data_IF_970029682489
#
_entry.id   IF_970029682489
#
_cell.length_a   1.000
_cell.length_b   1.000
_cell.length_c   1.000
_cell.angle_alpha   90.00
_cell.angle_beta   90.00
_cell.angle_gamma   90.00
#
_symmetry.space_group_name_H-M   'P 1'
#
loop_
_entity.id
_entity.type
_entity.pdbx_description
1 polymer ?
#
# COMPACT_ATOMS: atom_id res chain seq x y z
N UNK A 1 -36.71 7.83 27.33
CA UNK A 1 -35.52 6.51 26.10
C UNK A 1 -34.55 6.95 25.75
N UNK A 2 -33.40 7.12 26.70
CA UNK A 2 -32.60 7.90 26.16
C UNK A 2 -32.30 7.05 24.65
N UNK A 3 -31.81 8.01 23.69
CA UNK A 3 -31.30 7.73 22.10
C UNK A 3 -29.94 7.15 22.30
N UNK A 4 -30.21 5.83 21.80
CA UNK A 4 -28.09 5.07 21.80
C UNK A 4 -27.95 6.03 21.36
N UNK A 5 -26.12 6.34 21.33
CA UNK A 5 -25.48 7.47 20.75
C UNK A 5 -25.36 6.22 19.68
N UNK A 6 -24.16 6.91 18.47
CA UNK A 6 -24.12 6.10 17.23
C UNK A 6 -22.79 5.71 17.79
N UNK A 7 -22.96 4.22 17.02
CA UNK A 7 -21.94 3.30 17.50
C UNK A 7 -20.69 3.50 16.92
N UNK A 8 -20.59 4.74 16.10
CA UNK A 8 -18.99 4.92 15.93
C UNK A 8 -19.16 6.50 14.99
N UNK A 9 -18.58 7.69 15.81
CA UNK A 9 -17.66 8.92 14.99
C UNK A 9 -16.36 8.92 14.82
N UNK A 10 -15.95 9.48 13.63
CA UNK A 10 -14.69 9.98 13.49
C UNK A 10 -14.61 11.16 12.91
N UNK A 11 -13.86 12.10 13.19
CA UNK A 11 -13.61 13.36 12.55
C UNK A 11 -12.31 13.57 11.95
N UNK A 12 -12.01 13.77 10.62
CA UNK A 12 -10.40 14.05 10.66
C UNK A 12 -10.34 15.75 9.91
N UNK A 13 -9.59 16.64 10.21
CA UNK A 13 -9.50 17.40 9.59
C UNK A 13 -8.64 17.74 8.54
N UNK A 14 -8.38 16.23 7.55
CA UNK A 14 -7.54 16.19 6.62
C UNK A 14 -7.89 15.05 5.36
N UNK A 15 -9.50 15.46 4.54
CA UNK A 15 -9.89 14.50 3.84
C UNK A 15 -8.66 13.80 3.11
N UNK A 16 -8.01 14.93 2.46
CA UNK A 16 -7.04 14.31 1.59
C UNK A 16 -6.10 13.06 1.64
N UNK A 17 -5.83 13.16 3.10
CA UNK A 17 -5.52 11.87 3.45
C UNK A 17 -6.16 10.62 3.55
N UNK A 18 -7.15 10.53 4.06
CA UNK A 18 -8.48 9.77 3.98
C UNK A 18 -8.46 9.01 2.35
N UNK A 19 -8.17 10.35 1.18
CA UNK A 19 -8.95 9.58 0.41
C UNK A 19 -7.61 9.21 -0.44
N UNK A 20 -6.34 9.36 -0.40
CA UNK A 20 -5.43 8.99 -0.81
C UNK A 20 -4.85 7.52 -0.34
N UNK A 21 -5.14 7.66 0.50
CA UNK A 21 -5.15 6.00 1.20
C UNK A 21 -6.19 4.65 0.29
N UNK A 22 -7.43 5.29 0.76
CA UNK A 22 -8.48 4.68 -0.19
C UNK A 22 -8.15 4.47 -1.36
N UNK A 23 -7.96 5.85 -2.29
CA UNK A 23 -7.23 5.69 -3.71
C UNK A 23 -6.36 4.71 -4.40
N UNK A 24 -5.66 3.73 -3.11
CA UNK A 24 -4.63 3.05 -3.54
C UNK A 24 -5.34 2.12 -3.47
N UNK A 25 -6.37 1.75 -2.92
CA UNK A 25 -7.13 0.59 -3.02
C UNK A 25 -8.25 0.42 -4.06
N UNK A 26 -8.53 2.03 -4.99
CA UNK A 26 -9.77 1.42 -5.41
C UNK A 26 -9.46 1.13 -7.22
N UNK A 27 -9.30 -0.05 -6.96
CA UNK A 27 -9.15 -1.11 -8.09
C UNK A 27 -10.44 -1.48 -8.57
N UNK A 28 -11.51 -1.27 -7.52
CA UNK A 28 -12.41 -2.30 -7.90
C UNK A 28 -14.02 -0.95 -6.98
N UNK A 29 -15.59 -1.29 -7.33
CA UNK A 29 -16.20 -0.28 -7.26
C UNK A 29 -16.50 -0.19 -5.56
N UNK A 30 -16.69 -1.54 -4.84
CA UNK A 30 -16.95 -1.38 -3.62
C UNK A 30 -15.76 -2.17 -2.96
N UNK A 31 -16.50 -1.62 -1.57
CA UNK A 31 -15.23 -1.90 -0.39
C UNK A 31 -16.05 -2.74 0.92
N UNK A 32 -15.79 -3.44 1.28
CA UNK A 32 -15.92 -4.30 2.77
C UNK A 32 -15.39 -3.10 3.85
N UNK A 33 -15.98 -2.38 4.80
CA UNK A 33 -15.61 -1.72 5.74
C UNK A 33 -15.60 -2.24 6.94
N UNK A 34 -14.71 -2.31 8.28
CA UNK A 34 -15.02 -3.28 9.24
C UNK A 34 -14.39 -1.68 10.00
N UNK A 35 -15.27 -1.73 11.36
CA UNK A 35 -15.26 -0.39 12.33
C UNK A 35 -14.41 -1.10 13.74
N UNK A 36 -13.66 -0.64 13.60
CA UNK A 36 -12.65 -1.28 15.37
C UNK A 36 -12.42 -0.39 16.48
N UNK A 37 -11.92 -0.19 17.23
CA UNK A 37 -11.42 0.49 18.23
C UNK A 37 -10.02 1.23 17.58
N UNK A 38 -9.57 0.47 17.13
CA UNK A 38 -7.57 1.40 16.57
C UNK A 38 -7.98 2.11 14.97
N UNK A 39 -9.26 1.52 14.28
CA UNK A 39 -9.01 2.74 13.31
C UNK A 39 -10.15 1.96 12.22
N UNK A 40 -10.54 2.05 11.44
CA UNK A 40 -11.08 1.47 10.33
C UNK A 40 -10.62 1.03 9.25
N UNK A 41 -11.20 -0.11 8.67
CA UNK A 41 -10.43 -1.66 7.79
C UNK A 41 -10.78 -1.10 6.35
N UNK A 42 -10.47 -1.05 5.74
CA UNK A 42 -11.07 -1.11 4.21
C UNK A 42 -10.55 -2.19 3.40
N UNK A 43 -10.75 -3.14 2.68
CA UNK A 43 -11.05 -4.10 2.33
C UNK A 43 -11.90 -4.52 0.62
N UNK A 44 -11.10 -4.62 -0.29
CA UNK A 44 -10.94 -4.50 -1.63
C UNK A 44 -10.81 -5.84 -2.35
N UNK A 45 -11.53 -6.33 -3.02
CA UNK A 45 -11.32 -7.99 -3.45
C UNK A 45 -11.35 -8.14 -5.55
N UNK A 46 -10.48 -8.56 -5.52
CA UNK A 46 -11.21 -8.96 -7.10
C UNK A 46 -10.63 -10.85 -7.60
N UNK A 47 -11.75 -11.93 -8.22
CA UNK A 47 -12.21 -13.06 -7.74
C UNK A 47 -11.32 -14.00 -7.15
N UNK A 48 -11.19 -13.60 -5.55
CA UNK A 48 -10.14 -13.71 -4.76
C UNK A 48 -8.72 -14.16 -4.98
N UNK A 49 -8.06 -13.43 -6.14
CA UNK A 49 -6.63 -13.98 -6.48
C UNK A 49 -5.74 -12.29 -6.06
N UNK A 50 -6.59 -11.31 -6.26
CA UNK A 50 -5.85 -9.92 -5.21
C UNK A 50 -6.98 -9.04 -4.16
N UNK A 51 -6.39 -8.84 -3.00
CA UNK A 51 -6.80 -7.99 -1.99
C UNK A 51 -5.93 -6.58 -2.06
N UNK A 52 -6.49 -5.62 -1.61
CA UNK A 52 -6.24 -4.24 -0.99
C UNK A 52 -6.74 -4.16 0.37
N UNK A 53 -6.07 -3.75 0.85
CA UNK A 53 -6.57 -3.36 2.38
C UNK A 53 -5.88 -2.07 2.54
N UNK A 54 -6.43 -1.12 3.09
CA UNK A 54 -6.27 0.38 3.78
C UNK A 54 -6.76 0.19 5.15
N UNK A 55 -5.69 0.45 5.78
CA UNK A 55 -6.14 0.88 7.17
C UNK A 55 -6.10 2.69 7.65
N UNK A 56 -7.11 2.71 8.18
CA UNK A 56 -7.46 4.38 8.14
C UNK A 56 -7.41 4.59 10.07
N UNK A 57 -6.09 4.55 10.37
CA UNK A 57 -5.55 4.40 12.15
C UNK A 57 -6.32 5.70 12.30
N UNK A 58 -6.59 5.34 13.98
CA UNK A 58 -7.78 6.11 14.84
C UNK A 58 -6.49 7.83 14.91
N UNK A 59 -5.42 7.65 14.72
CA UNK A 59 -4.25 8.52 14.65
C UNK A 59 -4.63 9.52 13.63
N UNK A 60 -5.31 9.15 12.55
CA UNK A 60 -5.27 10.17 11.12
C UNK A 60 -6.60 10.92 11.51
N UNK A 61 -7.52 10.83 12.42
CA UNK A 61 -8.87 11.55 12.97
C UNK A 61 -8.62 12.11 14.47
N UNK A 62 -9.15 13.76 14.34
CA UNK A 62 -9.20 14.60 15.88
C UNK A 62 -9.78 13.75 16.81
N UNK A 63 -10.82 13.51 16.17
CA UNK A 63 -11.79 12.33 16.98
C UNK A 63 -12.10 10.75 16.97
N UNK A 64 -11.88 10.20 17.44
CA UNK A 64 -12.31 8.73 17.18
C UNK A 64 -13.39 8.07 18.34
N UNK A 65 -14.60 8.04 18.42
CA UNK A 65 -15.79 7.38 19.15
C UNK A 65 -16.19 6.14 18.55
N UNK A 66 -15.80 5.06 19.37
CA UNK A 66 -16.34 3.87 19.06
C UNK A 66 -17.47 3.09 20.25
N UNK A 67 -18.50 2.99 19.80
CA UNK A 67 -19.17 2.77 21.10
C UNK A 67 -20.03 1.32 20.54
N UNK A 68 -19.54 0.25 20.50
CA UNK A 68 -20.54 -1.06 20.55
C UNK A 68 -21.52 -1.39 21.66
N UNK A 69 -22.31 -1.62 21.27
CA UNK A 69 -23.72 -1.85 21.91
C UNK A 69 -23.38 -3.03 22.95
N UNK A 70 -23.29 -3.28 24.10
CA UNK A 70 -23.33 -4.54 25.08
C UNK A 70 -23.86 -5.14 24.73
N UNK A 71 -23.24 -6.22 24.31
CA UNK A 71 -24.15 -7.78 24.05
C UNK A 71 -24.43 -8.00 25.46
N UNK A 72 -26.26 -7.99 25.68
CA UNK A 72 -26.27 -8.46 27.45
C UNK A 72 -26.50 -10.27 26.82
N UNK A 73 -25.61 -10.57 27.18
CA UNK A 73 -25.89 -11.92 26.93
C UNK A 73 -26.18 -12.66 28.55
N UNK A 74 -27.60 -12.27 28.93
CA UNK A 74 -27.95 -12.64 30.01
C UNK A 74 -27.95 -14.37 30.74
N UNK A 75 -27.04 -14.97 29.43
CA UNK A 75 -27.50 -16.30 29.74
C UNK A 75 -26.23 -17.58 29.88
N UNK A 76 -25.07 -16.82 30.22
CA UNK A 76 -24.24 -17.86 30.22
C UNK A 76 -23.46 -17.58 31.04
N UNK A 77 -23.17 -18.71 32.29
CA UNK A 77 -22.37 -18.89 33.57
C UNK A 77 -20.08 -18.68 32.98
N UNK A 78 -19.42 -17.07 33.56
CA UNK A 78 -18.40 -17.53 33.03
C UNK A 78 -17.61 -18.67 33.64
N UNK A 79 -17.17 -19.47 32.47
CA UNK A 79 -16.17 -20.26 32.71
C UNK A 79 -15.06 -19.45 32.14
N UNK A 80 -13.87 -18.95 32.88
CA UNK A 80 -12.93 -18.35 32.77
C UNK A 80 -12.11 -19.18 32.32
N UNK A 81 -12.01 -19.22 30.98
CA UNK A 81 -10.94 -19.58 30.13
C UNK A 81 -10.06 -18.95 29.65
N UNK A 82 -8.62 -18.17 30.03
CA UNK A 82 -7.85 -17.21 29.71
C UNK A 82 -6.99 -17.19 28.33
N UNK A 83 -7.68 -18.11 27.53
CA UNK A 83 -6.96 -18.26 26.29
C UNK A 83 -8.00 -18.03 24.90
N UNK A 84 -8.88 -17.71 25.07
CA UNK A 84 -9.82 -17.41 23.91
C UNK A 84 -9.70 -15.55 23.59
N UNK A 85 -8.36 -15.44 22.66
CA UNK A 85 -9.11 -14.06 21.73
C UNK A 85 -10.34 -13.65 21.45
N UNK A 86 -11.36 -13.23 22.16
CA UNK A 86 -12.62 -12.90 21.86
C UNK A 86 -12.62 -12.58 20.20
N UNK A 87 -13.78 -13.32 19.51
CA UNK A 87 -13.59 -12.86 18.05
C UNK A 87 -15.00 -11.83 18.57
N UNK A 88 -14.08 -10.64 18.76
CA UNK A 88 -15.29 -9.74 18.97
C UNK A 88 -15.82 -9.51 18.08
N UNK A 89 -17.15 -9.36 17.32
CA UNK A 89 -17.60 -9.06 16.00
C UNK A 89 -18.40 -7.89 15.58
N UNK A 90 -16.57 -7.30 15.74
CA UNK A 90 -16.80 -5.17 14.80
C UNK A 90 -17.74 -5.59 13.52
N UNK A 91 -18.63 -4.40 13.67
CA UNK A 91 -19.54 -3.70 12.58
C UNK A 91 -18.61 -3.67 11.47
N UNK A 92 -19.04 -4.92 10.48
CA UNK A 92 -18.78 -4.95 8.91
C UNK A 92 -20.39 -4.86 8.00
N UNK A 93 -19.55 -4.24 7.32
CA UNK A 93 -20.29 -3.94 5.83
C UNK A 93 -19.68 -3.37 4.39
N UNK A 94 -20.51 -3.47 3.23
CA UNK A 94 -20.01 -3.18 1.93
C UNK A 94 -20.46 -1.74 1.97
N UNK A 95 -19.36 -0.85 1.36
CA UNK A 95 -20.25 0.22 0.92
C UNK A 95 -19.23 0.67 -1.07
N UNK A 96 -20.25 1.55 -1.17
CA UNK A 96 -19.42 1.54 -2.69
C UNK A 96 -18.38 2.75 -2.54
N UNK A 97 -17.03 2.03 -3.05
CA UNK A 97 -15.88 2.51 -2.62
C UNK A 97 -15.86 3.75 -3.39
N UNK A 98 -16.24 3.76 -4.99
CA UNK A 98 -16.48 4.82 -6.05
C UNK A 98 -16.88 5.95 -5.24
N UNK A 99 -18.29 6.04 -5.21
CA UNK A 99 -18.70 6.78 -4.24
C UNK A 99 -18.53 7.35 -3.07
N UNK A 100 -17.35 6.80 -2.02
CA UNK A 100 -16.81 7.02 -1.18
C UNK A 100 -15.77 7.87 -1.69
N UNK A 101 -15.20 7.77 -2.45
CA UNK A 101 -13.80 8.43 -3.05
C UNK A 101 -14.48 9.75 -3.94
N UNK A 102 -15.10 9.79 -4.52
CA UNK A 102 -15.80 11.31 -5.20
C UNK A 102 -16.52 12.10 -4.45
N UNK A 103 -17.15 11.01 -3.39
CA UNK A 103 -17.33 12.28 -1.89
C UNK A 103 -16.79 13.21 -1.20
N UNK A 104 -15.28 12.39 -1.12
CA UNK A 104 -13.83 12.66 -0.85
C UNK A 104 -13.30 13.94 -1.44
N UNK A 105 -13.86 14.41 -2.76
CA UNK A 105 -12.90 14.90 -3.66
C UNK A 105 -14.32 16.42 -3.67
N UNK A 106 -15.12 15.75 -3.11
CA UNK A 106 -15.77 17.58 -3.20
C UNK A 106 -15.38 18.78 -2.37
N UNK A 107 -13.89 18.30 -1.62
CA UNK A 107 -13.63 19.44 -1.21
C UNK A 107 -12.14 19.77 -2.51
N UNK A 108 -12.18 19.44 -3.52
CA UNK A 108 -11.47 20.24 -4.34
C UNK A 108 -10.26 19.16 -4.28
N UNK A 109 -9.76 18.08 -3.60
CA UNK A 109 -8.73 17.25 -3.59
C UNK A 109 -7.94 17.03 -4.70
N UNK A 110 -8.52 16.88 -5.87
CA UNK A 110 -8.28 16.16 -7.34
C UNK A 110 -7.16 17.51 -8.18
N UNK A 111 -7.36 18.66 -7.54
CA UNK A 111 -6.43 19.71 -8.33
C UNK A 111 -5.48 20.15 -7.21
N UNK A 112 -4.67 19.81 -6.66
CA UNK A 112 -3.51 20.20 -6.01
C UNK A 112 -2.62 19.32 -7.10
N UNK A 113 -2.62 18.84 -7.76
CA UNK A 113 -1.53 18.41 -9.60
C UNK A 113 -1.41 19.73 -10.28
N UNK A 114 -2.34 20.31 -10.19
CA UNK A 114 -2.29 21.37 -10.84
C UNK A 114 -0.83 22.52 -10.58
N UNK A 115 -0.96 22.52 -9.22
CA UNK A 115 -0.58 23.98 -8.84
C UNK A 115 1.02 23.92 -8.76
N UNK A 116 1.37 22.27 -8.77
CA UNK A 116 2.90 22.39 -9.10
C UNK A 116 3.68 22.65 -10.78
N UNK A 117 2.89 22.11 -11.36
CA UNK A 117 3.26 22.35 -12.99
C UNK A 117 3.08 23.97 -13.28
N UNK A 118 2.49 24.79 -12.61
CA UNK A 118 2.56 26.63 -13.10
C UNK A 118 3.42 27.49 -12.16
N UNK A 119 4.18 26.23 -11.24
CA UNK A 119 5.86 27.19 -10.88
C UNK A 119 7.07 27.20 -11.91
N UNK A 120 6.73 26.29 -12.57
CA UNK A 120 7.94 26.58 -13.80
C UNK A 120 7.68 27.56 -15.08
N UNK A 121 7.24 28.28 -14.91
CA UNK A 121 6.73 29.10 -16.44
C UNK A 121 6.69 30.45 -15.35
N UNK A 122 7.78 31.17 -15.85
CA UNK A 122 8.10 32.67 -15.79
C UNK A 122 6.88 33.87 -16.44
N UNK A 123 6.32 34.67 -15.65
CA UNK A 123 6.23 35.81 -16.22
C UNK A 123 5.46 36.04 -16.82
N UNK A 124 4.18 36.47 -17.34
CA UNK A 124 3.18 37.89 -17.53
C UNK A 124 2.29 38.24 -16.81
N UNK A 125 2.15 39.06 -16.37
CA UNK A 125 0.46 39.14 -16.09
C UNK A 125 -0.41 40.11 -17.04
N UNK A 126 -1.42 39.17 -17.12
CA UNK A 126 -2.83 39.29 -17.92
C UNK A 126 -3.80 38.74 -17.37
N UNK A 127 -4.63 39.72 -17.37
CA UNK A 127 -5.85 39.33 -16.51
C UNK A 127 -6.97 37.88 -15.87
N UNK A 128 -6.98 38.50 -14.88
CA UNK A 128 -7.71 37.14 -13.65
C UNK A 128 -8.94 36.64 -14.20
N UNK A 129 -8.80 35.65 -14.75
CA UNK A 129 -10.30 34.51 -14.74
C UNK A 129 -10.53 34.00 -13.24
N UNK A 130 -11.51 34.41 -12.78
CA UNK A 130 -12.20 34.04 -11.09
C UNK A 130 -11.49 32.41 -11.16
N UNK A 131 -10.25 32.52 -10.64
CA UNK A 131 -9.53 31.89 -9.74
C UNK A 131 -11.06 31.47 -8.10
N UNK A 132 -11.41 30.16 -8.10
CA UNK A 132 -12.52 29.92 -7.02
C UNK A 132 -12.12 30.36 -5.88
N UNK A 133 -13.18 31.34 -5.56
CA UNK A 133 -12.99 31.90 -4.21
C UNK A 133 -12.64 31.08 -2.84
N UNK A 134 -12.39 29.53 -2.89
CA UNK A 134 -12.58 28.49 -2.55
C UNK A 134 -11.31 27.87 -2.29
N UNK A 135 -9.67 28.57 -2.68
CA UNK A 135 -8.56 28.30 -3.10
C UNK A 135 -7.47 29.11 -1.99
N UNK A 136 -8.58 29.90 -1.22
CA UNK A 136 -7.46 30.63 -0.60
C UNK A 136 -7.06 29.69 0.52
N UNK A 137 -5.91 29.88 1.50
CA UNK A 137 -5.39 29.43 2.43
C UNK A 137 -5.90 29.51 3.45
N UNK A 138 -6.44 30.15 3.78
CA UNK A 138 -7.03 30.81 4.99
C UNK A 138 -8.42 29.86 5.19
N UNK A 139 -9.10 29.19 4.01
CA UNK A 139 -10.35 28.59 4.19
C UNK A 139 -10.02 27.05 4.08
N UNK A 140 -8.49 26.69 3.94
CA UNK A 140 -8.32 25.21 4.52
C UNK A 140 -8.60 25.21 5.73
N UNK A 141 -7.85 25.75 6.75
CA UNK A 141 -7.67 25.58 8.15
C UNK A 141 -8.78 25.37 9.05
N UNK A 142 -10.42 25.51 8.28
CA UNK A 142 -11.48 25.03 8.53
C UNK A 142 -12.13 23.95 8.60
N UNK A 143 -12.00 23.15 7.76
CA UNK A 143 -12.22 21.69 7.32
C UNK A 143 -12.44 21.02 8.00
N UNK A 144 -13.77 19.94 8.15
CA UNK A 144 -13.58 18.60 8.50
C UNK A 144 -14.48 17.65 7.32
N UNK A 145 -13.85 16.53 7.97
CA UNK A 145 -14.81 15.15 7.55
C UNK A 145 -15.00 14.57 8.78
N UNK A 146 -16.37 14.32 8.61
CA UNK A 146 -16.96 13.46 9.81
C UNK A 146 -17.24 12.05 9.23
N UNK A 147 -17.46 10.96 9.38
CA UNK A 147 -17.67 9.63 9.35
C UNK A 147 -18.24 9.48 10.39
N UNK A 148 -19.89 8.89 10.03
CA UNK A 148 -20.52 8.49 11.22
C UNK A 148 -21.32 6.74 10.81
N UNK A 149 -21.49 6.26 11.88
CA UNK A 149 -22.42 4.90 11.60
C UNK A 149 -23.47 4.59 13.05
N UNK A 150 -24.28 5.32 12.78
CA UNK A 150 -25.29 5.32 13.67
C UNK A 150 -26.10 3.75 14.34
N UNK A 151 -26.08 2.50 13.45
CA UNK A 151 -26.74 1.58 13.84
C UNK A 151 -25.80 0.77 12.84
N UNK A 152 -26.56 -1.10 13.47
CA UNK A 152 -26.55 -1.78 12.35
C UNK A 152 -27.05 -1.68 11.01
N UNK A 153 -27.06 -2.12 9.52
CA UNK A 153 -27.62 -1.45 8.61
C UNK A 153 -27.53 -0.12 8.53
N UNK A 154 -27.78 0.63 8.82
CA UNK A 154 -27.58 2.61 9.14
C UNK A 154 -26.79 2.66 7.49
N UNK A 155 -26.99 3.55 6.96
CA UNK A 155 -26.11 4.20 6.27
C UNK A 155 -25.14 4.93 6.69
N UNK A 156 -23.75 4.80 6.00
CA UNK A 156 -22.97 5.07 6.63
C UNK A 156 -22.34 6.51 6.14
N UNK A 157 -22.41 7.71 7.32
CA UNK A 157 -22.69 9.15 6.63
C UNK A 157 -21.56 9.62 7.07
N UNK A 158 -21.53 10.26 5.65
CA UNK A 158 -20.16 11.39 5.47
C UNK A 158 -20.42 12.79 5.52
N UNK A 159 -19.79 14.03 7.00
CA UNK A 159 -19.89 15.53 6.59
C UNK A 159 -19.06 15.88 6.44
N UNK A 160 -19.34 16.31 5.42
CA UNK A 160 -17.69 17.51 4.90
C UNK A 160 -18.10 18.99 5.98
N UNK A 161 -17.63 19.54 6.41
CA UNK A 161 -18.21 20.91 6.44
C UNK A 161 -16.34 21.78 6.06
N UNK A 162 -17.49 22.96 6.09
CA UNK A 162 -15.98 24.06 5.06
C UNK A 162 -16.83 25.64 5.86
N UNK A 163 -15.83 26.07 5.91
CA UNK A 163 -16.76 27.33 6.21
C UNK A 163 -18.13 28.13 5.66
N UNK A 164 -19.34 28.11 6.44
CA UNK A 164 -19.94 28.51 5.53
C UNK A 164 -20.74 27.08 4.80
N UNK A 165 -20.46 25.94 4.47
CA UNK A 165 -21.40 25.05 3.64
C UNK A 165 -20.55 23.67 4.50
N UNK A 166 -21.90 22.96 4.57
CA UNK A 166 -22.00 21.65 5.00
C UNK A 166 -22.92 20.37 4.02
N UNK A 167 -21.62 19.77 3.06
CA UNK A 167 -22.32 18.47 2.45
C UNK A 167 -22.53 17.51 3.77
N UNK A 168 -23.71 16.68 3.24
CA UNK A 168 -23.93 15.12 3.75
C UNK A 168 -23.88 14.45 2.70
N UNK A 169 -23.19 13.05 2.89
CA UNK A 169 -23.36 12.04 2.26
C UNK A 169 -23.66 11.26 3.07
N UNK A 170 -24.87 10.16 2.49
CA UNK A 170 -24.74 9.40 2.85
C UNK A 170 -25.25 7.99 2.43
N UNK A 171 -24.23 7.10 2.38
CA UNK A 171 -23.77 6.18 1.64
C UNK A 171 -24.15 4.66 2.13
N UNK A 172 -25.33 3.97 1.32
CA UNK A 172 -25.93 2.41 1.76
C UNK A 172 -24.75 1.41 1.64
N UNK A 173 -25.07 1.18 3.04
CA UNK A 173 -24.53 -0.19 3.56
C UNK A 173 -25.71 -1.63 2.91
N UNK A 174 -24.49 -2.24 2.45
CA UNK A 174 -24.85 -3.95 2.30
C UNK A 174 -24.40 -4.78 3.01
N UNK A 175 -24.80 -5.74 3.67
CA UNK A 175 -24.79 -6.83 4.20
C UNK A 175 -23.54 -7.39 3.76
N UNK A 176 -22.66 -8.17 4.22
CA UNK A 176 -21.38 -8.56 3.60
C UNK A 176 -21.54 -10.30 3.79
N UNK A 177 -22.08 -11.01 2.14
CA UNK A 177 -21.50 -12.31 2.42
C UNK A 177 -20.55 -12.98 3.35
N UNK A 178 -20.77 -14.34 4.23
CA UNK A 178 -20.41 -14.97 5.35
C UNK A 178 -18.50 -15.48 4.58
N UNK A 179 -18.67 -15.51 3.49
CA UNK A 179 -17.73 -15.60 2.90
C UNK A 179 -16.60 -14.75 2.12
N UNK A 180 -16.61 -13.79 3.22
CA UNK A 180 -15.81 -12.21 2.79
C UNK A 180 -14.28 -12.83 3.59
N UNK A 181 -13.54 -14.25 3.24
CA UNK A 181 -12.03 -14.34 3.89
C UNK A 181 -11.26 -13.50 2.74
N UNK A 182 -10.13 -13.00 3.79
CA UNK A 182 -9.05 -12.71 3.66
C UNK A 182 -8.29 -13.29 3.12
N UNK A 183 -7.29 -13.19 1.66
CA UNK A 183 -6.33 -13.97 1.13
C UNK A 183 -5.80 -13.93 2.29
N UNK A 184 -5.32 -15.43 2.38
CA UNK A 184 -4.76 -15.88 4.08
C UNK A 184 -2.59 -15.75 3.46
N UNK A 185 -2.29 -15.26 4.48
CA UNK A 185 -0.86 -14.59 4.43
C UNK A 185 -0.22 -15.31 5.54
N UNK A 186 0.79 -16.24 5.26
CA UNK A 186 1.84 -16.77 6.34
C UNK A 186 3.01 -15.79 6.58
N UNK A 187 2.55 -15.27 7.99
CA UNK A 187 3.46 -14.65 8.32
C UNK A 187 5.24 -15.27 8.92
N UNK A 188 4.74 -16.73 9.91
CA UNK A 188 5.83 -16.85 10.31
C UNK A 188 6.64 -17.85 8.86
N UNK A 189 5.85 -18.09 7.34
CA UNK A 189 6.42 -18.43 6.77
C UNK A 189 6.52 -17.72 5.23
N UNK A 190 7.39 -16.02 5.62
CA UNK A 190 8.19 -16.05 4.90
C UNK A 190 9.46 -16.59 4.19
N UNK A 191 9.23 -16.81 3.49
CA UNK A 191 10.53 -16.67 2.39
C UNK A 191 11.20 -16.00 1.40
N UNK A 192 10.53 -14.63 1.29
CA UNK A 192 11.52 -13.52 0.77
C UNK A 192 10.59 -12.51 1.12
N UNK A 193 11.44 -11.57 1.86
CA UNK A 193 11.61 -10.28 1.91
C UNK A 193 12.53 -9.24 1.61
N UNK A 194 12.25 -8.09 0.75
CA UNK A 194 12.83 -7.13 0.00
C UNK A 194 12.32 -5.79 0.10
N UNK A 195 12.85 -4.99 0.87
CA UNK A 195 12.24 -3.56 0.90
C UNK A 195 13.35 -2.72 0.34
N UNK A 196 12.21 -1.60 -0.30
CA UNK A 196 12.87 -0.98 -1.45
C UNK A 196 12.40 0.18 -1.75
N UNK A 197 12.57 1.29 -2.32
CA UNK A 197 12.37 2.87 -2.54
C UNK A 197 10.60 1.92 -3.72
N UNK A 198 9.51 2.33 -3.20
CA UNK A 198 8.30 2.78 -3.98
C UNK A 198 8.64 2.57 -5.52
N UNK A 199 9.09 3.80 -5.77
CA UNK A 199 9.03 3.92 -7.10
C UNK A 199 10.25 3.38 -8.14
N UNK A 200 11.39 2.46 -7.57
CA UNK A 200 11.74 1.16 -8.27
C UNK A 200 11.06 0.28 -8.95
N UNK A 201 9.90 -0.33 -7.60
CA UNK A 201 8.55 -0.87 -8.41
C UNK A 201 7.94 -0.65 -9.66
N UNK A 202 7.57 0.75 -9.06
CA UNK A 202 6.56 1.12 -9.60
C UNK A 202 7.07 1.61 -11.38
N UNK A 203 8.32 2.35 -11.58
CA UNK A 203 8.79 1.99 -12.72
C UNK A 203 9.06 0.88 -13.40
N UNK A 204 9.27 -0.89 -12.58
CA UNK A 204 9.73 -1.77 -13.32
C UNK A 204 8.57 -2.09 -14.01
N UNK A 205 7.26 -2.18 -13.12
CA UNK A 205 5.89 -2.37 -13.54
C UNK A 205 5.94 -1.85 -14.37
N UNK A 206 5.61 -0.31 -14.42
CA UNK A 206 5.47 0.17 -15.76
C UNK A 206 6.18 0.18 -17.45
N UNK A 207 7.44 -0.08 -16.64
CA UNK A 207 8.56 -0.26 -17.76
C UNK A 207 8.16 -1.93 -18.54
N UNK A 208 8.01 -2.96 -17.74
CA UNK A 208 7.52 -4.52 -17.88
C UNK A 208 5.52 -3.83 -19.02
N UNK A 209 5.11 -3.45 -18.50
CA UNK A 209 3.93 -3.03 -18.79
C UNK A 209 3.50 -2.71 -20.09
N UNK A 210 4.96 -1.59 -20.85
CA UNK A 210 4.66 -1.08 -21.88
C UNK A 210 4.54 -2.40 -23.03
N UNK A 211 5.57 -3.90 -22.75
CA UNK A 211 5.63 -4.49 -23.54
C UNK A 211 3.95 -5.38 -23.49
N UNK A 212 3.20 -5.16 -22.41
CA UNK A 212 1.63 -5.86 -22.37
C UNK A 212 1.94 -7.62 -22.26
N UNK A 213 2.71 -7.85 -20.70
CA UNK A 213 2.80 -9.02 -20.50
C UNK A 213 1.35 -9.32 -19.94
N UNK A 214 1.20 -11.41 -20.03
CA UNK A 214 0.16 -11.84 -18.94
C UNK A 214 0.67 -12.01 -17.76
N UNK A 215 1.54 -12.72 -17.88
CA UNK A 215 2.14 -13.11 -16.35
C UNK A 215 3.46 -12.51 -16.07
N UNK A 216 3.50 -12.10 -14.65
CA UNK A 216 4.97 -11.32 -14.11
C UNK A 216 5.51 -12.37 -12.86
N UNK A 217 7.07 -12.64 -13.79
CA UNK A 217 7.83 -14.15 -12.88
C UNK A 217 8.52 -12.72 -11.91
N UNK A 218 8.17 -13.34 -10.66
CA UNK A 218 9.39 -12.81 -9.70
C UNK A 218 10.30 -13.97 -9.41
N UNK A 219 11.48 -13.79 -9.78
CA UNK A 219 12.52 -14.22 -9.11
C UNK A 219 13.76 -13.76 -8.07
N UNK A 220 14.24 -14.51 -7.01
CA UNK A 220 14.58 -14.01 -6.04
C UNK A 220 15.82 -15.08 -5.59
N UNK A 221 17.08 -14.62 -5.35
CA UNK A 221 18.36 -15.73 -5.12
C UNK A 221 19.18 -15.21 -4.06
N UNK A 222 19.72 -15.53 -2.68
CA UNK A 222 20.42 -14.82 -1.74
C UNK A 222 21.80 -15.38 -2.46
N UNK A 223 22.01 -16.33 -3.40
CA UNK A 223 23.40 -17.29 -3.75
C UNK A 223 23.81 -16.73 -5.26
N UNK A 224 23.07 -16.69 -6.10
CA UNK A 224 22.93 -17.12 -7.39
C UNK A 224 22.90 -15.40 -8.12
N UNK A 225 23.30 -14.97 -8.77
CA UNK A 225 23.32 -13.74 -9.79
C UNK A 225 22.30 -14.29 -10.97
N UNK A 226 21.09 -13.45 -11.66
CA UNK A 226 20.51 -12.21 -10.95
C UNK A 226 20.01 -12.46 -9.96
N UNK A 227 20.23 -11.25 -8.76
CA UNK A 227 19.84 -11.84 -7.27
C UNK A 227 18.40 -11.57 -7.27
N UNK A 228 17.87 -10.33 -7.82
CA UNK A 228 16.28 -10.19 -7.29
C UNK A 228 16.22 -10.12 -8.74
N UNK A 229 15.10 -9.90 -9.59
CA UNK A 229 14.56 -9.92 -11.18
C UNK A 229 12.86 -10.07 -11.23
N UNK A 230 12.33 -9.09 -12.15
CA UNK A 230 11.20 -8.90 -12.89
C UNK A 230 11.09 -9.29 -14.39
N UNK A 231 10.21 -10.41 -14.22
CA UNK A 231 10.35 -10.80 -15.89
C UNK A 231 8.68 -10.66 -16.38
N UNK A 232 8.49 -10.48 -17.45
CA UNK A 232 7.04 -10.23 -17.62
C UNK A 232 6.82 -11.23 -19.29
N UNK A 233 5.93 -11.95 -19.34
CA UNK A 233 5.87 -13.12 -20.46
C UNK A 233 4.52 -13.18 -20.80
N UNK A 234 4.20 -13.60 -21.82
CA UNK A 234 3.01 -14.29 -22.48
C UNK A 234 2.58 -12.73 -22.74
N UNK A 235 3.01 -12.33 -23.27
CA UNK A 235 2.98 -10.62 -24.47
C UNK A 235 3.37 -11.14 -26.07
N UNK A 236 3.50 -9.63 -26.74
CA UNK A 236 3.88 -10.00 -28.19
C UNK A 236 5.66 -10.49 -28.21
N UNK A 237 6.09 -10.22 -26.93
CA UNK A 237 7.25 -10.28 -26.60
C UNK A 237 7.68 -11.75 -26.07
N UNK A 238 9.19 -12.29 -26.44
CA UNK A 238 8.65 -13.86 -25.55
C UNK A 238 8.93 -13.70 -24.24
N UNK A 239 9.98 -12.48 -23.74
CA UNK A 239 10.35 -12.57 -22.35
C UNK A 239 10.66 -10.71 -22.27
N UNK A 240 10.38 -10.18 -21.22
CA UNK A 240 11.07 -8.76 -20.98
C UNK A 240 11.60 -9.00 -19.22
N UNK A 241 12.45 -8.09 -19.41
CA UNK A 241 13.51 -8.79 -17.94
C UNK A 241 13.60 -7.28 -17.63
N UNK A 242 13.76 -7.01 -16.07
CA UNK A 242 14.20 -5.74 -15.27
C UNK A 242 14.99 -6.62 -14.49
N UNK A 243 15.89 -6.21 -14.13
CA UNK A 243 16.79 -6.85 -13.01
C UNK A 243 17.37 -5.45 -12.16
N UNK A 244 17.54 -5.58 -10.70
CA UNK A 244 17.64 -5.47 -9.44
C UNK A 244 19.41 -5.42 -9.18
N UNK A 245 19.82 -4.57 -9.14
CA UNK A 245 21.34 -4.75 -8.73
C UNK A 245 21.32 -4.61 -7.07
N UNK A 246 22.11 -5.32 -6.45
CA UNK A 246 21.55 -5.87 -5.43
C UNK A 246 23.39 -5.94 -4.51
N UNK A 247 23.75 -4.59 -3.42
CA UNK A 247 25.19 -4.94 -2.70
C UNK A 247 24.60 -6.21 -1.61
N UNK A 248 25.92 -7.25 -1.87
CA UNK A 248 25.85 -8.34 -0.81
C UNK A 248 26.93 -7.41 -0.09
N UNK A 249 26.44 -7.13 1.47
CA UNK A 249 27.52 -6.57 2.49
C UNK A 249 28.32 -8.38 2.58
N UNK A 250 29.24 -8.40 1.48
CA UNK A 250 30.08 -9.82 1.89
C UNK A 250 30.63 -9.68 3.27
N UNK A 251 30.27 -9.66 4.22
CA UNK A 251 30.56 -9.94 6.34
C UNK A 251 31.77 -11.24 5.95
N UNK A 252 32.40 -11.79 4.81
CA UNK A 252 33.22 -12.96 5.04
C UNK A 252 34.55 -12.21 3.93
N UNK A 253 35.49 -11.32 4.81
CA UNK A 253 37.13 -11.56 4.43
C UNK A 253 37.47 -10.56 5.23
N UNK A 254 37.58 -10.86 7.02
CA UNK A 254 38.47 -10.31 7.80
C UNK A 254 39.74 -9.78 7.21
N UNK A 255 39.96 -8.97 6.42
CA UNK A 255 41.45 -9.10 5.90
C UNK A 255 41.80 -7.10 6.40
N UNK A 256 42.36 -7.24 7.73
CA UNK A 256 42.31 -5.50 8.13
C UNK A 256 43.92 -4.89 7.46
N UNK A 257 44.27 -5.59 6.44
CA UNK A 257 45.19 -4.61 5.57
C UNK A 257 44.66 -4.34 4.04
N UNK A 258 43.49 -4.26 3.52
CA UNK A 258 42.69 -3.93 2.73
C UNK A 258 42.11 -2.15 2.77
N UNK A 259 42.11 -2.00 4.05
CA UNK A 259 41.77 -0.63 4.70
C UNK A 259 42.52 0.61 4.54
N UNK A 260 44.06 0.85 4.05
CA UNK A 260 45.05 1.44 3.90
C UNK A 260 45.13 1.47 2.81
N UNK A 261 45.22 0.55 1.38
CA UNK A 261 45.35 1.19 -0.02
C UNK A 261 44.15 2.48 -0.64
N UNK A 262 43.49 3.52 0.05
CA UNK A 262 42.99 4.40 -0.84
C UNK A 262 44.64 5.58 -1.25
N UNK A 263 45.51 4.99 -1.98
CA UNK A 263 46.51 5.80 -2.50
C UNK A 263 45.82 7.20 -3.37
N UNK A 264 46.08 7.94 -2.53
CA UNK A 264 45.91 9.07 -3.57
C UNK A 264 46.95 9.42 -4.72
N UNK A 265 46.58 8.29 -5.67
CA UNK A 265 47.11 8.78 -7.12
C UNK A 265 47.26 10.25 -7.57
N UNK A 266 47.82 11.31 -7.12
CA UNK A 266 47.45 12.54 -8.03
C UNK A 266 47.25 13.05 -9.47
N UNK A 267 46.56 12.29 -10.15
CA UNK A 267 46.17 12.34 -11.58
C UNK A 267 44.94 12.26 -11.96
N UNK A 268 44.50 13.92 -11.48
CA UNK A 268 43.36 14.70 -11.85
C UNK A 268 42.26 13.96 -13.14
N UNK A 269 42.16 13.27 -14.31
CA UNK A 269 41.70 13.27 -15.13
C UNK A 269 40.83 12.10 -15.84
N UNK A 270 41.26 11.22 -15.01
CA UNK A 270 40.32 9.76 -16.00
C UNK A 270 39.70 8.47 -15.69
N UNK A 271 40.85 7.87 -14.72
CA UNK A 271 40.32 6.57 -13.41
C UNK A 271 38.92 7.30 -12.80
N UNK A 272 38.62 8.60 -11.90
CA UNK A 272 37.71 8.25 -11.10
C UNK A 272 35.73 8.35 -11.70
N UNK A 273 35.78 8.30 -13.02
CA UNK A 273 34.51 8.45 -13.94
C UNK A 273 34.45 6.76 -14.03
N UNK A 274 35.09 6.24 -14.10
CA UNK A 274 34.82 4.88 -14.44
C UNK A 274 34.69 3.71 -13.60
N UNK A 275 35.05 3.88 -12.31
CA UNK A 275 34.81 3.58 -10.65
C UNK A 275 33.74 3.65 -10.21
N UNK A 276 32.77 5.61 -10.77
CA UNK A 276 31.76 5.51 -10.51
C UNK A 276 30.75 5.09 -11.15
N UNK A 277 31.17 4.41 -12.33
CA UNK A 277 30.05 4.11 -12.97
C UNK A 277 29.52 2.54 -12.96
N UNK A 278 30.68 1.52 -12.07
CA UNK A 278 30.85 0.26 -11.78
C UNK A 278 29.64 0.63 -10.35
N UNK A 279 29.27 1.56 -9.49
CA UNK A 279 28.54 0.96 -8.13
C UNK A 279 27.32 1.78 -8.72
N UNK A 280 26.29 0.74 -9.55
CA UNK A 280 24.91 1.21 -9.31
C UNK A 280 24.27 1.89 -8.02
N UNK A 281 23.72 2.02 -7.24
CA UNK A 281 23.34 2.51 -6.03
C UNK A 281 22.28 1.41 -5.84
N UNK A 282 22.67 1.01 -4.30
CA UNK A 282 21.95 -0.44 -4.14
C UNK A 282 20.72 -0.41 -4.02
N UNK A 283 19.57 -1.10 -4.68
CA UNK A 283 18.18 -0.54 -5.08
C UNK A 283 17.91 -1.07 -3.53
N UNK A 284 18.16 -1.90 -2.58
CA UNK A 284 17.27 -2.79 -1.47
C UNK A 284 17.77 -1.90 -0.08
N UNK A 285 16.93 -1.88 0.68
CA UNK A 285 16.82 -1.44 2.42
C UNK A 285 17.55 -3.09 2.61
N UNK A 286 16.52 -3.71 2.75
CA UNK A 286 16.84 -5.07 2.84
C UNK A 286 16.58 -6.65 2.12
N UNK A 287 17.24 -7.57 1.74
CA UNK A 287 16.98 -8.32 1.49
C UNK A 287 17.33 -9.54 1.95
N UNK A 288 16.17 -10.51 2.53
CA UNK A 288 16.31 -11.50 2.73
C UNK A 288 15.61 -12.80 1.93
N UNK A 289 16.13 -13.58 1.90
CA UNK A 289 15.72 -14.89 0.43
C UNK A 289 16.60 -15.94 1.30
N UNK A 290 15.29 -16.67 1.65
CA UNK A 290 15.28 -18.50 2.34
C UNK A 290 14.13 -19.30 1.37
N UNK A 291 14.81 -19.55 0.39
CA UNK A 291 14.00 -20.80 -0.98
C UNK A 291 14.09 -21.96 0.40
N UNK A 292 12.75 -22.35 0.33
CA UNK A 292 12.57 -23.98 0.63
C UNK A 292 13.47 -24.77 -0.15
N UNK A 293 13.35 -26.14 0.81
CA UNK A 293 14.78 -27.16 0.06
C UNK A 293 14.10 -27.68 -1.46
N UNK A 294 12.89 -28.19 -1.05
CA UNK A 294 12.11 -28.01 -2.45
C UNK A 294 12.17 -26.86 -3.65
N UNK A 295 12.71 -26.04 -3.29
CA UNK A 295 12.57 -25.00 -4.71
C UNK A 295 14.06 -24.52 -4.98
N UNK A 296 14.99 -25.43 -4.34
CA UNK A 296 16.57 -24.97 -4.56
C UNK A 296 17.05 -23.63 -4.00
N UNK A 297 18.12 -22.88 -4.62
CA UNK A 297 18.27 -22.08 -4.70
C UNK A 297 17.70 -20.39 -4.72
N UNK A 298 17.03 -20.88 -5.65
CA UNK A 298 16.21 -19.59 -5.76
C UNK A 298 14.65 -19.77 -5.77
N UNK A 299 13.93 -18.95 -5.39
CA UNK A 299 12.28 -18.82 -5.63
C UNK A 299 11.69 -18.18 -6.98
N UNK A 300 11.01 -18.54 -7.23
CA UNK A 300 10.44 -18.27 -8.35
C UNK A 300 9.04 -18.43 -8.14
N UNK A 301 8.24 -17.45 -8.66
CA UNK A 301 6.67 -16.93 -8.69
C UNK A 301 6.23 -16.21 -9.68
N UNK A 302 4.85 -16.77 -10.33
CA UNK A 302 4.18 -16.08 -11.32
C UNK A 302 3.02 -15.57 -11.12
N UNK A 303 2.39 -14.54 -11.13
CA UNK A 303 1.52 -14.22 -11.39
C UNK A 303 0.74 -13.33 -11.89
N UNK A 304 -0.12 -13.22 -12.53
CA UNK A 304 -1.24 -12.47 -13.46
C UNK A 304 -0.57 -11.20 -13.37
N UNK A 305 0.30 -10.23 -14.33
CA UNK A 305 0.43 -9.16 -14.36
C UNK A 305 -0.47 -8.14 -14.21
N UNK A 306 -1.73 -8.12 -15.13
CA UNK A 306 -2.83 -7.19 -14.98
C UNK A 306 -3.18 -6.80 -13.21
N UNK A 307 -3.15 -7.94 -12.89
CA UNK A 307 -3.46 -7.58 -10.88
C UNK A 307 -2.09 -6.46 -10.13
N UNK A 308 -1.31 -7.06 -10.29
CA UNK A 308 -0.08 -6.45 -10.11
C UNK A 308 0.06 -4.77 -10.37
N UNK A 309 -0.54 -4.81 -11.87
CA UNK A 309 -0.67 -3.23 -12.36
C UNK A 309 -2.13 -2.26 -11.13
N UNK A 310 -2.80 -2.96 -10.71
CA UNK A 310 -4.16 -2.36 -9.99
C UNK A 310 -3.49 -2.24 -8.83
N UNK A 311 -2.16 -2.88 -8.09
CA UNK A 311 -1.79 -1.64 -7.24
C UNK A 311 -0.37 -0.26 -7.49
N UNK A 312 -0.72 0.26 -8.71
CA UNK A 312 0.09 1.06 -9.20
C UNK A 312 0.07 2.21 -8.60
N UNK A 313 -1.55 2.80 -8.55
CA UNK A 313 -1.70 4.14 -7.20
C UNK A 313 -0.93 3.93 -5.81
N UNK A 314 -1.28 2.97 -5.58
CA UNK A 314 -0.13 2.67 -4.58
C UNK A 314 1.49 2.53 -4.39
N UNK A 315 1.97 1.92 -5.19
CA UNK A 315 3.21 2.21 -6.11
C UNK A 315 3.77 3.41 -5.92
N UNK A 316 3.13 4.23 -6.46
CA UNK A 316 3.24 5.69 -7.14
C UNK A 316 3.32 6.32 -5.99
N UNK A 317 1.96 6.23 -4.60
CA UNK A 317 2.26 7.36 -3.72
C UNK A 317 2.85 7.06 -2.51
N UNK A 318 3.36 5.64 -2.44
CA UNK A 318 4.09 5.26 -1.46
C UNK A 318 6.01 5.75 -1.51
N UNK A 319 6.41 6.11 -0.37
CA UNK A 319 7.99 6.09 -0.31
C UNK A 319 8.49 4.42 -0.54
N UNK A 320 8.21 3.63 0.18
CA UNK A 320 8.54 2.39 0.53
C UNK A 320 7.63 1.40 0.05
N UNK A 321 8.41 0.38 -0.71
CA UNK A 321 7.77 -1.30 -0.71
C UNK A 321 8.21 -2.72 -0.01
N UNK A 322 7.61 -3.32 0.94
CA UNK A 322 8.27 -4.55 1.26
C UNK A 322 7.27 -5.51 0.64
N UNK A 323 7.95 -6.11 -0.33
CA UNK A 323 7.85 -7.28 -0.90
C UNK A 323 8.36 -8.65 -0.33
N UNK A 324 6.77 -9.59 -0.09
CA UNK A 324 7.29 -10.48 0.99
C UNK A 324 6.46 -11.72 0.67
N UNK A 325 7.07 -12.83 -0.16
CA UNK A 325 6.41 -14.38 -0.19
C UNK A 325 6.62 -14.90 1.00
N UNK A 326 5.64 -15.62 1.14
CA UNK A 326 5.30 -16.78 2.03
C UNK A 326 5.82 -17.91 1.24
N UNK A 327 5.52 -19.12 1.71
CA UNK A 327 6.09 -20.80 1.59
C UNK A 327 4.92 -20.88 0.40
N UNK A 328 3.32 -20.59 0.59
CA UNK A 328 2.15 -21.21 -0.33
C UNK A 328 2.73 -19.63 -1.50
N UNK A 329 3.36 -19.27 -2.02
CA UNK A 329 3.78 -18.69 -3.13
C UNK A 329 2.63 -17.00 -2.89
N UNK A 330 2.19 -16.50 -1.53
CA UNK A 330 1.48 -15.49 -1.64
C UNK A 330 1.97 -14.55 -1.90
N UNK A 331 1.99 -13.56 -2.48
CA UNK A 331 3.04 -12.60 -2.20
C UNK A 331 1.60 -10.94 -1.63
N UNK A 332 3.20 -10.53 -1.14
CA UNK A 332 2.05 -9.48 -0.23
C UNK A 332 3.30 -7.88 -0.29
N UNK A 333 2.49 -6.56 -1.21
CA UNK A 333 3.34 -6.04 -1.26
C UNK A 333 2.43 -4.74 -0.64
N UNK A 334 3.43 -4.67 0.96
CA UNK A 334 2.56 -3.02 2.07
C UNK A 334 3.70 -2.13 1.23
N UNK A 335 2.81 -1.52 1.29
CA UNK A 335 3.72 0.09 0.68
C UNK A 335 3.00 1.13 2.16
N UNK A 336 4.41 2.06 2.13
CA UNK A 336 5.00 3.08 3.13
C UNK A 336 4.12 4.00 2.64
N UNK A 337 3.06 4.90 2.89
CA UNK A 337 2.95 6.52 2.52
C UNK A 337 3.28 7.27 3.91
N UNK A 338 4.08 8.08 3.43
CA UNK A 338 4.17 9.03 4.71
C UNK A 338 3.48 10.33 4.24
N UNK A 339 2.49 11.04 5.01
CA UNK A 339 2.28 12.33 4.90
C UNK A 339 3.03 13.58 5.34
N UNK A 340 3.30 14.77 5.02
CA UNK A 340 3.88 16.12 6.10
C UNK A 340 2.64 16.25 6.65
N UNK A 341 3.51 17.33 7.75
CA UNK A 341 2.23 17.94 8.63
C UNK A 341 0.98 18.55 8.32
N UNK A 342 1.27 19.31 6.73
CA UNK A 342 -0.13 19.80 6.11
C UNK A 342 -0.78 18.50 5.19
N UNK A 343 -0.29 16.92 5.23
CA UNK A 343 -1.24 16.29 5.07
C UNK A 343 -0.81 15.80 3.94
N UNK A 344 -0.35 16.51 3.07
CA UNK A 344 0.73 16.03 1.86
C UNK A 344 1.49 15.14 1.65
N UNK A 345 0.83 14.43 0.61
CA UNK A 345 1.88 12.53 -0.04
C UNK A 345 3.55 13.05 -0.11
N UNK A 346 4.45 12.84 1.25
CA UNK A 346 5.84 13.30 0.44
C UNK A 346 6.63 12.17 0.00
N UNK A 347 6.88 12.84 -1.70
CA UNK A 347 7.62 12.23 -2.48
C UNK A 347 8.66 12.32 -1.70
N UNK A 348 10.06 11.28 -1.94
CA UNK A 348 11.38 11.76 -1.93
C UNK A 348 12.03 12.25 -3.00
N UNK A 349 11.53 13.54 -3.39
CA UNK A 349 12.30 13.96 -4.40
C UNK A 349 13.32 15.16 -3.90
N UNK A 350 15.02 14.66 -3.18
CA UNK A 350 15.85 15.87 -3.21
C UNK A 350 15.58 16.59 -2.18
N UNK A 351 16.82 16.77 -1.43
CA UNK A 351 17.22 17.53 -0.25
C UNK A 351 16.62 18.23 0.80
N UNK A 352 16.38 17.48 1.31
CA UNK A 352 15.70 18.07 3.08
C UNK A 352 16.99 19.45 3.40
N UNK A 353 16.04 20.23 3.63
CA UNK A 353 16.70 21.33 4.39
C UNK A 353 16.43 21.29 6.20
N UNK A 354 17.50 20.92 6.69
CA UNK A 354 17.05 20.75 8.06
C UNK A 354 16.54 21.99 8.46
N UNK A 355 15.27 21.59 8.66
CA UNK A 355 14.58 22.87 9.84
C UNK A 355 13.64 21.66 9.98
N UNK A 356 13.12 22.05 11.38
CA UNK A 356 12.49 21.07 12.09
C UNK A 356 11.31 20.51 11.47
N UNK A 357 11.14 19.09 10.68
CA UNK A 357 9.75 19.18 9.96
C UNK A 357 8.61 18.93 11.40
N UNK A 358 7.71 19.03 11.27
CA UNK A 358 6.34 18.74 12.30
C UNK A 358 5.92 17.15 11.67
N UNK A 359 5.87 16.60 12.80
CA UNK A 359 5.55 14.92 12.93
C UNK A 359 5.15 14.71 11.88
N UNK A 360 5.73 13.76 10.85
CA UNK A 360 5.10 13.16 9.46
C UNK A 360 4.28 12.48 10.09
N UNK A 361 2.73 11.64 9.59
CA UNK A 361 2.26 10.12 10.07
C UNK A 361 2.73 9.14 8.77
N UNK A 362 2.70 8.29 8.86
CA UNK A 362 2.88 6.72 8.73
C UNK A 362 1.59 5.83 8.15
N UNK A 363 1.32 5.81 7.33
CA UNK A 363 0.68 4.79 7.00
C UNK A 363 0.37 3.88 5.95
N UNK A 364 0.19 2.41 6.43
CA UNK A 364 0.40 1.30 5.34
C UNK A 364 -0.63 0.81 4.74
N UNK A 365 -0.71 0.34 3.31
CA UNK A 365 -1.33 -0.18 2.38
C UNK A 365 -1.06 -1.76 2.19
N UNK A 366 -1.49 -2.70 2.32
CA UNK A 366 -0.93 -3.64 1.66
C UNK A 366 -2.39 -4.32 1.18
N UNK A 367 -1.21 -5.27 -0.69
CA UNK A 367 -1.91 -6.07 -1.20
C UNK A 367 -1.17 -7.31 -1.19
N UNK A 368 -2.53 -8.09 -1.55
CA UNK A 368 -1.96 -10.00 -1.55
C UNK A 368 -2.39 -10.75 -2.74
N UNK A 369 -1.61 -11.23 -3.45
CA UNK A 369 -1.81 -11.72 -4.68
C UNK A 369 -1.81 -13.10 -4.62
N UNK A 370 -2.27 -14.12 -5.04
CA UNK A 370 -2.20 -15.44 -4.97
C UNK A 370 -1.79 -16.09 -6.18
N UNK A 371 -0.48 -16.74 -6.24
CA UNK A 371 0.37 -16.82 -7.20
C UNK A 371 -0.66 -17.83 -8.71
N UNK A 372 -0.09 -17.72 -9.76
CA UNK A 372 -0.57 -18.82 -11.26
C UNK A 372 -0.17 -20.08 -10.31
N UNK A 373 -0.82 -21.25 -10.49
CA UNK A 373 -0.29 -22.80 -10.25
C UNK A 373 0.82 -22.83 -11.63
N UNK A 374 1.68 -23.34 -11.68
CA UNK A 374 1.96 -24.43 -12.60
C UNK A 374 1.61 -25.82 -13.25
N UNK A 375 1.18 -25.73 -14.39
CA UNK A 375 0.82 -26.63 -14.81
C UNK A 375 1.41 -28.32 -14.69
N UNK A 376 2.43 -27.87 -14.28
CA UNK A 376 3.40 -29.22 -14.30
C UNK A 376 3.17 -29.64 -12.64
N UNK A 377 2.36 -29.40 -11.69
CA UNK A 377 2.73 -29.17 -10.89
C UNK A 377 1.52 -29.91 -10.38
N UNK A 378 0.39 -29.70 -11.68
CA UNK A 378 -0.80 -30.25 -11.25
C UNK A 378 -0.96 -31.82 -12.09
N UNK A 379 -0.46 -32.14 -12.62
CA UNK A 379 -0.07 -33.32 -12.80
C UNK A 379 0.70 -34.26 -12.68
N UNK A 380 1.71 -34.09 -11.64
CA UNK A 380 2.75 -34.79 -10.56
C UNK A 380 1.06 -35.40 -9.17
N UNK A 381 -0.16 -34.38 -9.19
CA UNK A 381 -0.91 -34.35 -7.91
C UNK A 381 -1.74 -35.56 -8.46
N UNK A 382 -2.31 -35.78 -9.70
CA UNK A 382 -3.08 -36.49 -10.66
C UNK A 382 -3.00 -37.89 -10.41
N UNK A 383 -1.73 -37.95 -10.85
CA UNK A 383 -0.53 -39.62 -10.82
C UNK A 383 -1.01 -40.21 -9.67
N UNK A 384 -0.84 -39.38 -8.52
CA UNK A 384 -0.24 -40.24 -7.02
C UNK A 384 -1.56 -41.07 -6.81
N UNK A 385 -2.88 -40.39 -7.04
CA UNK A 385 -4.46 -40.81 -6.46
C UNK A 385 -4.98 -42.19 -7.48
N UNK A 386 -3.71 -42.34 -8.11
CA UNK A 386 -4.35 -43.50 -9.28
C UNK A 386 -3.93 -44.42 -8.96
N UNK A 387 -2.73 -44.03 -8.12
CA UNK A 387 -2.19 -45.81 -7.82
C UNK A 387 -2.40 -46.63 -6.63
N UNK A 388 -3.42 -46.00 -5.57
CA UNK A 388 -3.59 -46.69 -4.13
C UNK A 388 -5.18 -47.29 -4.63
#
# INVERSE_FOLDING_TARGET
>A
MAEAGPIFTAVSSNAHQLYALLHCIGFAQNAMVQITPDGIRFSVEEGRVIQGLAFLDKALFTTYTFNLPAINNENENPVVDSSASENLDYPHFVVSLSALLETLKIFGIGDSTATNSMRAASVQPSNVSATSAFTAPSLLLNRSCTFQYLSHGSPLSITLAETGVKTICELTTYECDDGDLDIPFQRDGIIMKIIMRSAWLHNAITELGATNPQVLKISASAKQEPFFTLSGSGGPFSESLVEFSIEQDNQSSENPSDLHRKVLTDDGTSRSRATRAKLAPTVTETFLVSPPSSMGTRIKQDYRFSFIQKASHAMAAANKVSIRGDRQGVLSLQFMVEFDGTGAITTNTGSRSIKEAPASTVSFVDFRFVPLLDEDELRDEVTHDAFE
#
